data_IF_015394361088
#
_entry.id   IF_015394361088
#
_cell.length_a   1.000
_cell.length_b   1.000
_cell.length_c   1.000
_cell.angle_alpha   90.00
_cell.angle_beta   90.00
_cell.angle_gamma   90.00
#
_symmetry.space_group_name_H-M   'P 1'
#
loop_
_entity.id
_entity.type
_entity.pdbx_description
1 polymer ?
#
# COMPACT_ATOMS: atom_id res chain seq x y z
N UNK A 1 25.10 -3.30 5.89
CA UNK A 1 23.55 -2.66 5.29
C UNK A 1 22.63 -2.83 6.85
N UNK A 2 22.69 -2.40 7.42
CA UNK A 2 21.94 -2.30 9.47
C UNK A 2 20.67 -1.80 9.20
N UNK A 3 20.32 -0.86 9.01
CA UNK A 3 19.00 0.08 8.78
C UNK A 3 18.01 -1.38 8.50
N UNK A 4 17.17 -0.97 9.12
CA UNK A 4 15.69 -1.56 8.60
C UNK A 4 15.17 -0.85 7.63
N UNK A 5 14.41 -1.93 6.56
CA UNK A 5 13.89 -1.04 4.94
C UNK A 5 12.63 -1.94 4.80
N UNK A 6 11.83 -1.71 3.89
CA UNK A 6 10.49 -1.96 3.47
C UNK A 6 10.81 -3.50 2.63
N UNK A 7 10.27 -4.50 3.06
CA UNK A 7 9.83 -5.63 2.26
C UNK A 7 9.82 -5.93 0.65
N UNK A 8 10.04 -5.05 -0.03
CA UNK A 8 9.57 -4.83 -1.15
C UNK A 8 11.51 -4.39 -1.79
N UNK A 9 11.46 -5.90 -3.14
CA UNK A 9 12.91 -6.22 -3.15
C UNK A 9 13.01 -4.40 -4.44
N UNK A 10 14.23 -4.53 -4.12
CA UNK A 10 15.20 -3.60 -4.51
C UNK A 10 15.00 -3.57 -6.32
N UNK A 11 14.66 -4.64 -6.44
CA UNK A 11 15.24 -5.05 -7.93
C UNK A 11 14.08 -5.89 -8.39
N UNK A 12 13.32 -5.68 -9.41
CA UNK A 12 12.07 -6.31 -9.68
C UNK A 12 12.22 -6.66 -11.50
N UNK A 13 12.07 -7.89 -12.04
CA UNK A 13 12.46 -8.12 -13.83
C UNK A 13 13.15 -9.19 -13.36
N UNK A 14 13.10 -9.92 -15.00
CA UNK A 14 13.89 -11.13 -14.48
C UNK A 14 14.80 -10.23 -16.29
N UNK A 15 15.96 -10.83 -15.74
CA UNK A 15 17.66 -10.82 -16.91
C UNK A 15 17.72 -9.76 -18.01
N UNK A 16 18.74 -9.45 -18.01
CA UNK A 16 19.64 -8.64 -19.07
C UNK A 16 18.99 -7.98 -19.91
N UNK A 17 17.69 -7.20 -20.44
CA UNK A 17 17.03 -6.45 -21.52
C UNK A 17 17.48 -4.87 -20.69
N UNK A 18 17.60 -4.20 -21.80
CA UNK A 18 18.10 -2.76 -21.44
C UNK A 18 17.08 -1.74 -20.22
N UNK A 19 17.60 -1.59 -18.87
CA UNK A 19 17.06 -1.02 -17.65
C UNK A 19 16.03 0.42 -18.91
N UNK A 20 14.70 -0.16 -18.76
CA UNK A 20 14.06 1.15 -18.64
C UNK A 20 13.99 1.58 -17.68
N UNK A 21 14.54 3.10 -17.78
CA UNK A 21 15.15 4.30 -16.80
C UNK A 21 14.11 4.53 -15.33
N UNK A 22 12.74 4.20 -15.63
CA UNK A 22 11.52 3.21 -14.58
C UNK A 22 11.15 1.79 -14.55
N UNK A 23 11.22 1.27 -13.28
CA UNK A 23 10.69 -0.12 -13.27
C UNK A 23 9.45 0.91 -13.41
N UNK A 24 8.20 -0.09 -14.65
CA UNK A 24 6.88 0.01 -14.72
C UNK A 24 6.51 -1.49 -13.20
N UNK A 25 7.09 -1.13 -12.24
CA UNK A 25 6.59 -1.86 -11.33
C UNK A 25 5.17 -1.32 -10.53
N UNK A 26 4.21 -2.31 -11.20
CA UNK A 26 3.11 -2.51 -10.59
C UNK A 26 1.99 -2.67 -11.84
N UNK A 27 0.65 -3.18 -11.71
CA UNK A 27 -0.51 -2.69 -12.13
C UNK A 27 -0.80 -1.66 -12.09
N UNK A 28 -1.06 -0.69 -13.17
CA UNK A 28 -2.10 0.55 -13.29
C UNK A 28 -3.87 -0.02 -12.09
N UNK A 29 -4.20 0.88 -11.57
CA UNK A 29 -5.36 0.72 -10.91
C UNK A 29 -6.30 1.35 -12.64
N UNK A 30 -7.29 0.43 -12.62
CA UNK A 30 -8.33 0.58 -13.46
C UNK A 30 -9.54 1.93 -13.46
N UNK A 31 -9.67 1.70 -11.84
CA UNK A 31 -10.60 2.54 -11.14
C UNK A 31 -9.70 4.13 -10.62
N UNK A 32 -10.52 5.09 -10.62
CA UNK A 32 -9.67 6.05 -9.48
C UNK A 32 -10.31 5.81 -7.96
N UNK A 33 -11.41 5.68 -8.08
CA UNK A 33 -12.37 5.62 -6.89
C UNK A 33 -11.75 4.12 -5.73
N UNK A 34 -10.20 4.59 -5.34
CA UNK A 34 -10.34 2.82 -4.78
C UNK A 34 -10.65 3.06 -3.11
N UNK A 35 -11.40 1.90 -3.02
CA UNK A 35 -11.73 1.44 -1.62
C UNK A 35 -10.57 0.56 -0.41
N UNK A 36 -10.16 0.62 0.91
CA UNK A 36 -9.73 0.10 1.29
C UNK A 36 -10.02 -0.17 2.55
N UNK A 37 -10.07 -1.75 3.62
CA UNK A 37 -10.72 -2.24 4.82
C UNK A 37 -8.97 -2.50 5.72
N UNK A 38 -9.14 -2.40 6.59
CA UNK A 38 -8.30 -2.89 7.86
C UNK A 38 -8.76 -4.09 8.65
N UNK A 39 -8.53 -5.28 7.53
CA UNK A 39 -8.52 -6.58 8.40
C UNK A 39 -8.35 -6.96 9.44
N UNK A 40 -6.80 -6.58 9.94
CA UNK A 40 -6.18 -6.68 11.00
C UNK A 40 -5.80 -5.79 11.66
N UNK A 41 -5.98 -4.95 13.17
CA UNK A 41 -5.43 -3.85 13.45
C UNK A 41 -3.76 -3.96 14.15
N UNK A 42 -2.65 -3.50 14.62
CA UNK A 42 -1.49 -3.52 15.33
C UNK A 42 -2.07 -3.74 16.49
N UNK A 43 -1.53 -4.90 17.61
CA UNK A 43 -1.83 -4.90 19.08
C UNK A 43 -1.72 -3.68 19.67
N UNK A 44 -0.78 -3.21 19.60
CA UNK A 44 0.31 -1.76 20.32
C UNK A 44 -0.33 -0.87 20.34
N UNK A 45 -1.03 -0.28 19.06
CA UNK A 45 -1.58 0.85 18.70
C UNK A 45 -2.95 1.17 18.41
N UNK A 46 -3.56 2.51 19.29
CA UNK A 46 -5.08 2.36 19.05
C UNK A 46 -5.76 2.24 17.08
N UNK A 47 -6.81 1.81 17.13
CA UNK A 47 -7.49 1.74 16.08
C UNK A 47 -8.04 3.09 15.36
N UNK A 48 -8.21 4.06 16.20
CA UNK A 48 -8.50 5.57 15.85
C UNK A 48 -7.13 6.23 15.05
N UNK A 49 -6.23 6.22 16.31
CA UNK A 49 -4.78 6.28 15.87
C UNK A 49 -4.38 5.86 14.34
N UNK A 50 -4.46 4.34 14.30
CA UNK A 50 -4.45 3.69 12.73
C UNK A 50 -4.58 4.42 11.58
N UNK A 51 -6.52 4.65 11.86
CA UNK A 51 -7.36 4.92 11.15
C UNK A 51 -6.59 6.31 10.41
N UNK A 52 -6.25 7.43 11.45
CA UNK A 52 -6.02 8.93 11.30
C UNK A 52 -4.69 8.60 10.27
N UNK A 53 -3.99 7.97 10.80
CA UNK A 53 -2.89 7.71 10.07
C UNK A 53 -2.37 7.23 8.61
N UNK A 54 -3.75 6.54 8.76
CA UNK A 54 -3.70 5.61 7.37
C UNK A 54 -4.19 6.92 6.12
N UNK A 55 -5.42 7.73 6.50
CA UNK A 55 -5.78 8.63 6.36
C UNK A 55 -4.85 9.75 5.84
N UNK A 56 -4.03 10.42 6.39
CA UNK A 56 -2.97 10.93 6.29
C UNK A 56 -1.82 10.17 5.16
N UNK A 57 -1.82 9.00 5.17
CA UNK A 57 -0.46 7.97 4.33
C UNK A 57 -1.45 8.51 2.80
N UNK A 58 -2.80 8.11 2.60
CA UNK A 58 -3.74 8.16 1.59
C UNK A 58 -3.70 9.36 1.20
N UNK A 59 -4.03 10.36 1.97
CA UNK A 59 -4.76 12.08 1.70
C UNK A 59 -2.92 12.49 0.82
N UNK A 60 -2.03 11.97 1.31
CA UNK A 60 -0.50 12.16 0.58
C UNK A 60 -0.48 11.78 -1.14
N UNK A 61 -1.05 10.62 -1.49
CA UNK A 61 -1.57 10.52 -2.61
C UNK A 61 -2.76 10.89 -3.11
N UNK A 62 -3.80 11.00 -2.74
CA UNK A 62 -4.40 12.18 -3.35
C UNK A 62 -4.61 13.37 -3.97
N UNK A 63 -3.73 14.28 -2.94
CA UNK A 63 -3.14 15.48 -3.17
C UNK A 63 -2.51 15.49 -4.73
N UNK A 64 -1.88 14.37 -4.85
CA UNK A 64 -0.55 14.48 -6.70
C UNK A 64 -1.58 13.68 -7.33
N UNK A 65 -2.25 12.87 -7.25
CA UNK A 65 -3.23 12.07 -8.68
C UNK A 65 -4.68 11.94 -7.90
N UNK A 66 -5.31 11.72 -9.20
CA UNK A 66 -6.83 11.44 -9.16
C UNK A 66 -7.42 10.71 -8.49
N UNK A 67 -6.52 9.77 -7.95
CA UNK A 67 -7.32 8.55 -6.93
C UNK A 67 -7.94 9.00 -5.47
N UNK A 68 -8.73 8.61 -5.31
CA UNK A 68 -9.72 8.54 -3.78
C UNK A 68 -9.93 7.64 -3.35
N UNK A 69 -9.47 7.32 -2.09
CA UNK A 69 -9.49 6.68 -0.88
C UNK A 69 -10.93 6.23 0.14
N UNK A 70 -11.44 5.69 0.09
CA UNK A 70 -13.12 5.55 0.64
C UNK A 70 -12.30 3.97 1.75
N UNK A 71 -12.99 4.52 2.92
CA UNK A 71 -12.17 3.17 3.90
C UNK A 71 -14.09 2.32 4.22
N UNK A 72 -13.91 0.94 3.79
CA UNK A 72 -15.27 0.58 3.51
C UNK A 72 -14.82 -0.47 4.92
N UNK A 73 -16.00 -0.75 5.62
CA UNK A 73 -15.90 -1.53 6.87
C UNK A 73 -16.30 -3.05 6.90
N UNK A 74 -16.76 -3.97 5.24
CA UNK A 74 -16.94 -4.87 5.24
C UNK A 74 -17.06 -4.86 3.45
N UNK A 75 -17.09 -6.43 2.91
CA UNK A 75 -17.22 -6.31 1.24
C UNK A 75 -15.72 -6.37 0.63
N UNK A 76 -15.67 -6.66 -0.44
CA UNK A 76 -14.72 -6.62 -1.20
C UNK A 76 -13.72 -5.56 -1.41
N UNK A 77 -13.00 -5.32 -0.93
CA UNK A 77 -12.34 -3.87 -1.36
C UNK A 77 -10.73 -3.48 -2.68
N UNK A 78 -10.36 -3.08 -2.86
CA UNK A 78 -8.80 -2.72 -3.41
C UNK A 78 -7.99 -2.84 -3.00
N UNK A 79 -7.74 -2.54 -1.65
CA UNK A 79 -7.14 -2.53 -0.87
C UNK A 79 -7.08 -3.00 0.66
N UNK A 80 -6.19 -4.13 0.67
CA UNK A 80 -6.37 -5.15 2.10
C UNK A 80 -5.30 -4.65 3.26
N UNK A 81 -5.82 -3.81 4.29
CA UNK A 81 -4.00 -3.48 5.17
C UNK A 81 -4.38 -4.61 6.28
N UNK A 82 -3.50 -4.89 6.73
CA UNK A 82 -3.41 -6.14 7.62
C UNK A 82 -2.19 -6.50 8.28
N UNK A 83 -2.02 -5.80 9.52
CA UNK A 83 -1.12 -5.80 10.80
C UNK A 83 -0.62 -7.36 10.38
N UNK A 84 0.47 -8.13 10.27
CA UNK A 84 1.03 -9.04 10.38
C UNK A 84 2.37 -9.02 11.14
N UNK A 85 2.98 -9.86 12.10
CA UNK A 85 4.09 -10.05 12.63
C UNK A 85 5.18 -10.43 11.45
N UNK A 86 4.62 -10.39 10.22
CA UNK A 86 5.42 -11.45 9.26
C UNK A 86 5.29 -10.06 7.64
N UNK A 87 6.25 -9.12 7.25
CA UNK A 87 5.69 -8.21 6.58
C UNK A 87 5.38 -9.26 5.25
N UNK A 88 4.08 -9.02 4.92
CA UNK A 88 3.81 -9.40 3.51
C UNK A 88 2.77 -7.95 3.37
N UNK A 89 3.98 -7.00 2.47
CA UNK A 89 3.06 -6.15 1.84
C UNK A 89 2.16 -7.20 0.49
N UNK A 90 1.23 -7.02 0.14
CA UNK A 90 0.47 -8.17 -0.60
C UNK A 90 0.97 -7.66 -2.13
N UNK A 91 1.24 -8.64 -3.09
CA UNK A 91 0.53 -8.39 -4.52
C UNK A 91 -0.71 -8.47 -4.43
#
# INVERSE_FOLDING_TARGET
>A
MSLPRCGVRDKVGFGESRAKRYALQGSRWRVKNLTYKISKYPSKLNRAEVDAELAKAFSVWSDYTDLTFTQKRSGQVHIEIRSGSYVYFMY
#
